data_IF_671954572906
#
_entry.id   IF_671954572906
#
_cell.length_a   1.000
_cell.length_b   1.000
_cell.length_c   1.000
_cell.angle_alpha   90.00
_cell.angle_beta   90.00
_cell.angle_gamma   90.00
#
_symmetry.space_group_name_H-M   'P 1'
#
loop_
_entity.id
_entity.type
_entity.pdbx_description
1 polymer ?
#
# COMPACT_ATOMS: atom_id res chain seq x y z
N UNK A 1 16.12 6.60 -31.26
CA UNK A 1 16.69 6.11 -30.00
C UNK A 1 16.60 5.07 -29.04
N UNK A 2 17.03 3.81 -29.23
CA UNK A 2 16.41 2.82 -28.66
C UNK A 2 17.10 3.08 -27.66
N UNK A 3 16.16 2.83 -25.75
CA UNK A 3 16.59 3.04 -24.40
C UNK A 3 16.67 1.90 -24.44
N UNK A 4 18.09 1.48 -23.54
CA UNK A 4 18.86 -0.37 -23.19
C UNK A 4 18.17 -0.12 -21.75
N UNK A 5 17.18 -1.06 -21.53
CA UNK A 5 17.29 -1.33 -20.07
C UNK A 5 18.20 -1.79 -19.17
N UNK A 6 18.12 -1.40 -18.12
CA UNK A 6 19.61 -2.05 -17.61
C UNK A 6 19.47 -3.63 -17.02
N UNK A 7 20.67 -3.88 -17.07
CA UNK A 7 20.67 -5.57 -16.34
C UNK A 7 20.81 -5.38 -15.35
N UNK A 8 20.10 -6.12 -14.35
CA UNK A 8 20.38 -6.20 -13.06
C UNK A 8 20.66 -7.42 -12.66
N UNK A 9 22.03 -7.39 -12.07
CA UNK A 9 22.96 -8.62 -11.47
C UNK A 9 22.53 -8.77 -10.36
N UNK A 10 21.78 -9.68 -10.01
CA UNK A 10 21.73 -10.69 -9.11
C UNK A 10 23.04 -11.21 -8.84
N UNK A 11 24.17 -10.60 -7.91
CA UNK A 11 24.86 -11.03 -6.93
C UNK A 11 24.11 -11.51 -5.36
N UNK A 12 24.20 -12.76 -5.62
CA UNK A 12 23.98 -13.38 -4.40
C UNK A 12 25.40 -14.16 -3.56
N UNK A 13 25.08 -13.25 -2.37
CA UNK A 13 26.26 -12.85 -1.82
C UNK A 13 25.84 -14.18 -0.98
N UNK A 14 25.99 -15.29 -1.07
CA UNK A 14 26.38 -16.48 -0.13
C UNK A 14 27.23 -16.36 0.98
N UNK A 15 26.39 -15.89 2.05
CA UNK A 15 27.20 -15.45 3.46
C UNK A 15 27.56 -17.10 4.16
N UNK A 16 29.07 -17.11 3.90
CA UNK A 16 29.53 -18.40 4.96
C UNK A 16 29.02 -19.01 6.34
N UNK A 17 28.58 -19.25 6.84
CA UNK A 17 28.30 -19.78 8.51
C UNK A 17 29.61 -19.74 9.26
N UNK A 18 29.94 -19.41 9.85
CA UNK A 18 30.62 -18.72 10.61
C UNK A 18 30.81 -20.34 11.58
N UNK A 19 31.90 -20.75 11.73
CA UNK A 19 32.85 -21.61 12.43
C UNK A 19 32.23 -21.31 13.82
N UNK A 20 31.61 -22.15 14.29
CA UNK A 20 31.94 -23.02 15.42
C UNK A 20 33.25 -23.07 15.94
N UNK A 21 33.64 -21.76 17.22
CA UNK A 21 34.50 -22.19 18.05
C UNK A 21 35.06 -23.23 18.56
N UNK A 22 35.65 -23.90 18.62
CA UNK A 22 37.12 -24.98 19.59
C UNK A 22 36.61 -25.25 20.71
N UNK A 23 36.02 -26.81 19.91
CA UNK A 23 36.02 -28.01 21.06
C UNK A 23 37.58 -28.34 21.37
N UNK A 24 38.25 -27.67 22.70
CA UNK A 24 39.43 -28.53 23.44
C UNK A 24 39.25 -29.58 23.81
N UNK A 25 39.41 -30.43 22.63
CA UNK A 25 39.60 -32.08 22.77
C UNK A 25 41.40 -31.50 23.65
N UNK A 26 41.15 -32.29 24.99
CA UNK A 26 42.03 -32.53 25.55
C UNK A 26 42.98 -33.45 25.26
N UNK A 27 44.04 -33.62 24.50
CA UNK A 27 44.82 -34.64 23.95
C UNK A 27 45.44 -35.23 24.94
N UNK A 28 45.57 -36.28 25.46
CA UNK A 28 46.31 -36.87 26.25
C UNK A 28 48.00 -36.61 25.70
N UNK A 29 49.12 -36.86 26.39
CA UNK A 29 50.02 -37.05 25.90
C UNK A 29 50.53 -38.70 25.91
N UNK A 30 50.14 -39.58 24.66
CA UNK A 30 50.97 -40.65 24.81
C UNK A 30 52.40 -40.17 25.27
N UNK A 31 53.18 -40.47 26.06
CA UNK A 31 54.20 -40.84 26.86
C UNK A 31 54.73 -42.59 26.06
N UNK A 32 54.93 -42.49 25.00
CA UNK A 32 55.68 -44.50 24.79
C UNK A 32 57.20 -44.00 25.48
N UNK A 33 57.76 -44.04 26.25
CA UNK A 33 59.11 -44.27 26.30
C UNK A 33 59.08 -45.83 26.98
N UNK A 34 59.20 -47.16 26.28
CA UNK A 34 59.71 -48.46 26.73
C UNK A 34 61.15 -48.08 27.19
N UNK A 35 61.36 -48.05 28.65
CA UNK A 35 62.71 -48.66 28.70
C UNK A 35 62.15 -49.49 30.26
N UNK A 36 62.18 -51.17 29.64
CA UNK A 36 62.15 -52.38 31.05
C UNK A 36 62.90 -52.16 31.55
N UNK A 37 62.86 -51.33 32.66
CA UNK A 37 63.75 -51.45 34.40
C UNK A 37 62.51 -52.64 35.10
N UNK A 38 63.64 -53.78 35.28
CA UNK A 38 63.22 -54.51 35.64
C UNK A 38 62.75 -54.08 37.03
N UNK A 39 61.38 -54.59 37.32
CA UNK A 39 60.60 -54.42 38.46
C UNK A 39 61.64 -54.69 39.47
N UNK A 40 62.59 -54.06 40.38
CA UNK A 40 63.30 -54.35 41.34
C UNK A 40 61.84 -54.05 42.56
N UNK A 41 61.70 -55.50 43.14
CA UNK A 41 60.28 -55.33 43.78
C UNK A 41 61.00 -54.49 44.96
N UNK A 42 61.22 -53.79 45.09
CA UNK A 42 61.60 -53.09 46.42
C UNK A 42 60.36 -53.79 47.66
N UNK A 43 61.49 -54.60 48.27
CA UNK A 43 60.54 -55.18 49.80
C UNK A 43 60.52 -54.29 50.32
N UNK A 44 59.24 -53.27 50.52
CA UNK A 44 59.22 -52.50 51.52
C UNK A 44 59.13 -52.72 52.83
N UNK A 45 60.85 -53.10 54.16
CA UNK A 45 60.04 -53.49 55.45
C UNK A 45 59.06 -52.76 55.86
N UNK A 46 58.45 -53.78 56.87
CA UNK A 46 57.70 -53.17 57.50
C UNK A 46 58.13 -51.12 58.54
N UNK A 47 59.34 -51.55 58.82
CA UNK A 47 59.26 -49.90 59.37
C UNK A 47 59.36 -49.02 58.16
N UNK A 48 59.73 -49.46 56.25
CA UNK A 48 59.69 -48.63 55.71
C UNK A 48 58.21 -48.11 55.57
N UNK A 49 57.50 -49.03 55.63
CA UNK A 49 56.07 -48.59 55.32
C UNK A 49 55.32 -47.59 56.05
N UNK A 50 55.72 -48.24 58.05
CA UNK A 50 55.54 -47.32 58.74
C UNK A 50 55.54 -46.15 58.75
N UNK A 51 56.81 -45.48 58.51
CA UNK A 51 57.90 -44.18 58.11
C UNK A 51 56.81 -43.63 57.06
N UNK A 52 56.50 -44.30 55.61
CA UNK A 52 55.92 -43.71 54.55
C UNK A 52 54.23 -43.59 55.12
N UNK A 53 53.88 -44.16 56.03
CA UNK A 53 52.60 -44.03 56.67
C UNK A 53 52.37 -42.76 57.80
N UNK A 54 53.24 -42.58 58.06
CA UNK A 54 53.70 -41.00 59.46
C UNK A 54 54.17 -40.06 58.26
N UNK A 55 54.42 -40.39 57.18
CA UNK A 55 54.82 -38.87 56.46
C UNK A 55 53.29 -38.74 55.39
N UNK A 56 52.72 -39.28 55.37
CA UNK A 56 51.09 -39.37 54.49
C UNK A 56 50.41 -38.95 55.71
N UNK A 57 50.43 -39.30 56.91
CA UNK A 57 49.02 -38.98 57.43
C UNK A 57 49.04 -37.65 57.89
N UNK A 58 49.86 -36.72 57.99
CA UNK A 58 49.80 -35.68 57.55
C UNK A 58 49.47 -35.10 56.65
N UNK A 59 49.66 -35.67 55.31
CA UNK A 59 49.40 -35.08 54.24
C UNK A 59 47.86 -35.08 53.56
N UNK A 60 47.20 -36.34 53.80
CA UNK A 60 45.45 -36.68 53.76
C UNK A 60 45.03 -34.92 54.26
N UNK A 61 43.54 -34.58 53.49
CA UNK A 61 43.07 -33.28 53.76
C UNK A 61 41.94 -34.03 55.44
N UNK A 62 41.89 -33.54 56.35
CA UNK A 62 41.17 -34.36 57.56
C UNK A 62 40.12 -34.85 57.15
N UNK A 63 39.29 -35.97 57.14
CA UNK A 63 38.06 -36.27 56.88
C UNK A 63 36.90 -35.04 57.22
N UNK A 64 36.59 -34.31 57.88
CA UNK A 64 35.67 -33.16 57.72
C UNK A 64 35.80 -32.56 56.74
N UNK A 65 37.45 -32.08 56.06
CA UNK A 65 37.83 -31.36 54.51
C UNK A 65 36.58 -32.51 53.81
N UNK A 66 37.04 -33.68 53.41
CA UNK A 66 36.16 -34.54 52.43
C UNK A 66 34.77 -34.39 52.66
N UNK A 67 34.24 -34.62 54.03
CA UNK A 67 33.06 -34.19 54.11
C UNK A 67 32.28 -33.02 53.38
N UNK A 68 32.87 -31.61 54.05
CA UNK A 68 32.82 -30.65 53.47
C UNK A 68 32.96 -30.48 51.68
N UNK A 69 34.04 -31.31 51.23
CA UNK A 69 33.62 -31.23 49.66
C UNK A 69 32.71 -32.20 49.13
N UNK A 70 31.99 -32.55 49.80
CA UNK A 70 31.05 -33.88 49.66
C UNK A 70 29.41 -32.98 49.82
N UNK A 71 29.71 -32.22 50.67
CA UNK A 71 28.75 -31.24 50.76
C UNK A 71 28.25 -30.21 50.08
N UNK A 72 29.10 -29.63 49.70
CA UNK A 72 29.62 -28.28 48.34
C UNK A 72 29.43 -28.85 47.18
N UNK A 73 29.71 -30.09 47.19
CA UNK A 73 29.45 -30.97 45.54
C UNK A 73 28.09 -31.02 45.10
N UNK A 74 27.31 -31.27 46.24
CA UNK A 74 25.85 -31.36 46.44
C UNK A 74 24.61 -30.97 46.12
N UNK A 75 25.78 -29.89 47.12
CA UNK A 75 24.96 -28.10 47.38
C UNK A 75 24.77 -27.73 45.80
N UNK A 76 26.24 -28.18 45.16
CA UNK A 76 26.27 -27.13 43.97
C UNK A 76 25.59 -27.73 42.47
N UNK A 77 25.80 -29.25 42.65
CA UNK A 77 24.89 -29.87 42.02
C UNK A 77 22.88 -29.57 42.08
N UNK A 78 22.84 -29.57 42.83
CA UNK A 78 21.13 -28.65 43.81
C UNK A 78 21.14 -27.52 42.93
N UNK A 79 21.86 -26.37 42.73
CA UNK A 79 21.62 -25.37 42.65
C UNK A 79 21.96 -25.21 41.09
N UNK A 80 23.33 -26.41 40.10
CA UNK A 80 23.08 -25.59 38.34
C UNK A 80 21.50 -26.33 38.72
N UNK A 81 21.61 -27.92 38.71
CA UNK A 81 19.78 -28.34 38.36
C UNK A 81 18.62 -26.95 38.42
N UNK A 82 18.66 -26.18 39.65
CA UNK A 82 17.88 -25.13 40.08
C UNK A 82 17.83 -23.76 38.14
N UNK A 83 19.31 -23.33 38.36
CA UNK A 83 19.44 -22.70 37.26
C UNK A 83 19.08 -22.93 35.92
N UNK A 84 19.69 -24.22 35.72
CA UNK A 84 18.99 -25.06 34.55
C UNK A 84 17.02 -25.20 34.08
N UNK A 85 16.81 -25.57 35.39
CA UNK A 85 14.91 -25.87 35.56
C UNK A 85 14.73 -24.07 34.88
N UNK A 86 15.33 -22.98 35.95
CA UNK A 86 14.91 -21.73 36.11
C UNK A 86 14.90 -21.01 33.98
N UNK A 87 16.11 -21.30 33.78
CA UNK A 87 16.30 -20.86 32.12
C UNK A 87 15.71 -21.44 31.55
N UNK A 88 15.55 -22.78 31.57
CA UNK A 88 13.96 -23.86 30.69
C UNK A 88 12.17 -23.25 30.85
N UNK A 89 12.36 -22.62 31.71
CA UNK A 89 10.98 -21.97 32.28
C UNK A 89 11.17 -20.59 31.81
N UNK A 90 12.07 -19.87 31.73
CA UNK A 90 12.33 -18.45 31.32
C UNK A 90 12.10 -18.44 29.61
N UNK A 91 12.75 -19.60 29.13
CA UNK A 91 13.17 -20.08 27.66
C UNK A 91 11.27 -20.84 27.02
N UNK A 92 10.86 -21.06 28.15
CA UNK A 92 9.49 -21.53 27.37
C UNK A 92 8.39 -20.27 27.59
N UNK A 93 8.35 -19.62 28.57
CA UNK A 93 7.72 -18.40 28.58
C UNK A 93 8.14 -17.43 27.78
N UNK A 94 9.16 -17.05 27.45
CA UNK A 94 9.53 -16.29 25.89
C UNK A 94 9.66 -16.73 24.84
N UNK A 95 9.22 -18.09 24.94
CA UNK A 95 8.90 -18.53 23.40
C UNK A 95 7.30 -18.48 23.31
N UNK A 96 6.30 -19.04 24.14
CA UNK A 96 5.02 -18.32 23.97
C UNK A 96 4.66 -17.19 24.00
N UNK A 97 5.55 -15.95 24.60
CA UNK A 97 5.31 -14.54 24.36
C UNK A 97 5.80 -14.22 23.02
N UNK A 98 6.12 -15.13 22.03
CA UNK A 98 6.74 -14.97 20.73
C UNK A 98 5.76 -15.67 20.09
N UNK A 99 4.99 -16.25 20.40
CA UNK A 99 4.14 -17.41 19.32
C UNK A 99 2.71 -16.71 19.04
N UNK A 100 2.34 -16.04 20.71
CA UNK A 100 1.56 -14.91 20.85
C UNK A 100 1.65 -13.97 19.99
N UNK A 101 2.58 -13.29 19.68
CA UNK A 101 3.05 -11.95 18.88
C UNK A 101 3.32 -12.44 17.63
N UNK A 102 3.47 -13.72 17.16
CA UNK A 102 3.09 -14.07 15.84
C UNK A 102 2.01 -14.65 15.62
N UNK A 103 1.14 -14.80 16.14
CA UNK A 103 -0.43 -15.09 16.03
C UNK A 103 -1.16 -13.70 15.55
N UNK A 104 -0.66 -12.78 16.52
CA UNK A 104 -1.33 -11.90 16.65
C UNK A 104 -0.86 -10.71 14.75
N UNK A 105 0.49 -11.07 15.02
CA UNK A 105 0.85 -9.90 13.74
C UNK A 105 -0.01 -11.24 12.45
N UNK A 106 -0.40 -12.05 12.26
CA UNK A 106 -0.96 -12.98 11.28
C UNK A 106 -2.47 -12.97 11.43
N UNK A 107 -3.14 -12.28 12.57
CA UNK A 107 -4.39 -11.72 12.53
C UNK A 107 -4.39 -10.28 12.08
N UNK A 108 -3.61 -9.53 11.84
CA UNK A 108 -3.08 -8.15 11.94
C UNK A 108 -3.11 -8.32 10.00
N UNK A 109 -2.33 -9.43 9.57
CA UNK A 109 -1.93 -9.44 7.95
C UNK A 109 -3.28 -9.49 7.32
N UNK A 110 -4.04 -10.89 8.06
CA UNK A 110 -5.38 -10.84 7.45
C UNK A 110 -6.27 -10.36 7.38
N UNK A 111 -6.33 -8.96 8.46
CA UNK A 111 -7.37 -7.92 8.89
C UNK A 111 -6.92 -6.87 7.38
N UNK A 112 -5.89 -6.51 6.95
CA UNK A 112 -5.21 -5.76 6.31
C UNK A 112 -5.65 -6.08 4.73
N UNK A 113 -5.35 -7.96 4.46
CA UNK A 113 -5.90 -8.32 3.61
C UNK A 113 -7.42 -8.48 3.54
N UNK A 114 -8.12 -8.53 4.51
CA UNK A 114 -9.85 -8.39 4.21
C UNK A 114 -9.79 -6.95 4.10
N UNK A 115 -9.14 -5.72 4.38
CA UNK A 115 -9.86 -4.52 4.58
C UNK A 115 -9.30 -4.08 2.77
N UNK A 116 -8.59 -4.92 2.00
CA UNK A 116 -8.37 -4.16 0.90
C UNK A 116 -9.16 -4.90 -0.04
N UNK A 117 -9.27 -6.30 0.17
CA UNK A 117 -10.38 -6.80 -0.78
C UNK A 117 -11.58 -5.95 -0.70
N UNK A 118 -12.41 -5.22 0.54
CA UNK A 118 -13.57 -4.38 0.74
C UNK A 118 -12.86 -3.15 -0.10
N UNK A 119 -12.13 -2.16 -0.04
CA UNK A 119 -11.72 -1.68 -0.57
C UNK A 119 -12.26 -1.65 -2.43
N UNK A 120 -11.41 -3.01 -3.12
CA UNK A 120 -11.87 -3.10 -4.15
C UNK A 120 -12.92 -3.32 -4.72
N UNK A 121 -13.57 -3.96 -3.55
CA UNK A 121 -15.12 -4.19 -4.03
C UNK A 121 -15.98 -2.42 -3.89
N UNK A 122 -15.36 -1.46 -3.15
CA UNK A 122 -16.04 -0.19 -3.16
C UNK A 122 -15.71 0.46 -4.18
N UNK A 123 -14.35 0.14 -4.48
CA UNK A 123 -13.93 1.12 -5.91
C UNK A 123 -14.92 0.51 -7.23
N UNK A 124 -15.10 -0.80 -7.18
CA UNK A 124 -15.86 -1.29 -8.10
C UNK A 124 -17.45 -1.05 -8.21
N UNK A 125 -17.79 -1.16 -6.96
CA UNK A 125 -19.23 -0.14 -6.75
C UNK A 125 -19.48 1.35 -6.99
N UNK A 126 -18.60 1.69 -6.66
CA UNK A 126 -18.53 3.58 -7.23
C UNK A 126 -18.47 3.70 -9.12
N UNK A 127 -17.38 2.93 -9.33
CA UNK A 127 -17.48 3.01 -10.95
C UNK A 127 -18.66 2.68 -11.46
N UNK A 128 -19.38 1.67 -10.74
CA UNK A 128 -20.84 1.21 -11.66
C UNK A 128 -21.82 1.58 -11.41
N UNK A 129 -21.84 2.88 -10.07
CA UNK A 129 -22.58 3.48 -9.80
C UNK A 129 -22.24 4.96 -10.86
N UNK A 130 -21.30 5.34 -10.82
CA UNK A 130 -21.16 6.39 -11.77
C UNK A 130 -21.31 6.18 -13.41
N UNK A 131 -21.04 4.88 -13.95
CA UNK A 131 -21.47 3.98 -15.22
C UNK A 131 -22.72 4.33 -15.26
N UNK A 132 -23.45 3.96 -14.01
CA UNK A 132 -25.36 3.94 -14.37
C UNK A 132 -25.70 5.06 -14.42
N UNK A 133 -25.41 6.30 -13.61
CA UNK A 133 -25.53 7.77 -14.20
C UNK A 133 -25.46 8.63 -15.42
N UNK A 134 -24.09 7.90 -15.86
CA UNK A 134 -23.84 8.04 -17.08
C UNK A 134 -24.79 7.53 -18.37
N UNK A 135 -25.01 6.30 -18.00
CA UNK A 135 -26.57 5.63 -18.63
C UNK A 135 -27.35 5.99 -18.55
N UNK A 136 -27.97 6.61 -17.53
CA UNK A 136 -29.45 7.31 -17.17
C UNK A 136 -29.13 8.71 -18.30
N UNK A 137 -28.47 9.44 -17.91
CA UNK A 137 -28.29 10.58 -18.63
C UNK A 137 -28.21 10.57 -20.54
N UNK A 138 -27.28 9.28 -21.14
CA UNK A 138 -27.17 9.20 -21.91
C UNK A 138 -28.60 8.75 -22.32
N UNK A 139 -29.55 8.18 -21.98
CA UNK A 139 -30.47 7.72 -22.44
C UNK A 139 -31.90 8.52 -22.46
N UNK A 140 -31.83 9.39 -21.26
CA UNK A 140 -32.24 10.62 -21.76
C UNK A 140 -32.15 11.63 -22.74
N UNK A 141 -30.82 11.60 -23.24
CA UNK A 141 -30.68 12.32 -24.78
C UNK A 141 -31.18 11.63 -25.43
N UNK A 142 -30.82 10.34 -25.44
CA UNK A 142 -31.45 9.61 -26.72
C UNK A 142 -32.84 9.86 -26.91
N UNK A 143 -33.71 10.09 -25.54
CA UNK A 143 -35.50 10.02 -25.68
C UNK A 143 -35.26 11.32 -26.23
N UNK A 144 -34.91 12.24 -25.83
CA UNK A 144 -34.61 13.99 -26.25
C UNK A 144 -34.45 14.12 -27.76
N UNK A 145 -33.80 12.78 -28.34
CA UNK A 145 -33.50 13.37 -29.91
C UNK A 145 -34.55 12.54 -30.61
N UNK A 146 -35.28 11.16 -29.87
CA UNK A 146 -36.23 11.27 -30.18
C UNK A 146 -37.69 11.45 -30.72
N UNK A 147 -37.60 12.39 -29.67
CA UNK A 147 -38.80 13.55 -29.43
C UNK A 147 -38.28 14.55 -30.65
N UNK A 148 -37.34 15.18 -30.89
CA UNK A 148 -37.24 16.16 -31.96
C UNK A 148 -37.64 15.48 -33.17
N UNK A 149 -36.43 13.65 -33.60
CA UNK A 149 -37.07 13.50 -34.77
C UNK A 149 -38.36 13.45 -34.88
N UNK A 150 -39.71 13.34 -33.98
CA UNK A 150 -40.53 12.84 -34.19
C UNK A 150 -41.52 13.99 -34.86
N UNK A 151 -41.31 14.69 -33.92
CA UNK A 151 -41.47 16.75 -34.63
C UNK A 151 -41.29 17.13 -35.72
N UNK A 152 -39.69 16.53 -36.27
CA UNK A 152 -39.67 16.75 -37.58
C UNK A 152 -40.16 16.04 -38.91
N UNK A 153 -40.66 14.64 -38.28
CA UNK A 153 -41.93 13.81 -39.39
C UNK A 153 -43.23 14.85 -39.23
N UNK A 154 -43.54 15.15 -38.33
CA UNK A 154 -44.83 15.90 -38.15
C UNK A 154 -44.81 16.93 -39.50
N UNK A 155 -43.43 17.95 -39.58
CA UNK A 155 -43.18 19.27 -40.48
C UNK A 155 -43.24 18.70 -41.36
N UNK A 156 -42.41 17.55 -41.93
CA UNK A 156 -42.48 16.95 -42.92
C UNK A 156 -43.45 16.69 -43.67
N UNK A 157 -44.62 16.00 -43.33
CA UNK A 157 -45.99 15.46 -43.07
C UNK A 157 -46.76 16.76 -43.35
N UNK A 158 -46.50 17.43 -42.65
CA UNK A 158 -47.32 18.86 -43.20
C UNK A 158 -46.48 19.89 -44.75
N UNK A 159 -45.01 19.68 -44.90
CA UNK A 159 -45.04 20.26 -45.95
C UNK A 159 -45.64 19.23 -47.52
N UNK A 160 -45.06 17.56 -47.23
CA UNK A 160 -45.63 16.97 -47.96
C UNK A 160 -47.28 17.39 -48.32
N UNK A 161 -48.25 17.35 -47.41
CA UNK A 161 -49.58 17.98 -47.62
C UNK A 161 -49.64 18.82 -48.49
N UNK A 162 -48.65 20.31 -47.93
CA UNK A 162 -49.09 21.64 -48.76
C UNK A 162 -48.31 21.46 -49.71
N UNK A 163 -47.88 20.34 -50.13
CA UNK A 163 -47.21 20.18 -51.77
C UNK A 163 -47.88 19.76 -52.65
N UNK A 164 -48.71 18.49 -52.19
CA UNK A 164 -49.93 17.87 -52.61
C UNK A 164 -51.05 18.86 -52.68
N UNK A 165 -50.99 19.81 -51.72
CA UNK A 165 -52.36 21.00 -52.33
C UNK A 165 -51.95 21.89 -53.68
N UNK A 166 -51.01 22.02 -53.71
CA UNK A 166 -49.96 23.42 -54.71
C UNK A 166 -49.97 22.46 -55.46
N UNK A 167 -49.13 21.06 -56.30
CA UNK A 167 -49.17 20.48 -57.21
C UNK A 167 -51.09 20.48 -57.82
N UNK A 168 -52.45 19.94 -56.50
CA UNK A 168 -53.66 19.77 -57.32
C UNK A 168 -53.80 21.33 -57.76
N UNK A 169 -53.50 22.30 -57.42
CA UNK A 169 -53.69 23.74 -57.77
C UNK A 169 -53.20 24.20 -59.38
N UNK A 170 -52.06 22.96 -59.19
CA UNK A 170 -51.03 23.47 -60.78
C UNK A 170 -51.86 22.71 -61.54
N UNK A 171 -52.45 21.45 -61.46
CA UNK A 171 -53.08 20.53 -62.59
C UNK A 171 -54.62 20.99 -62.54
N UNK A 172 -55.13 21.67 -61.88
CA UNK A 172 -56.35 22.54 -62.44
C UNK A 172 -56.36 23.76 -63.06
N UNK A 173 -55.27 24.55 -62.58
CA UNK A 173 -54.51 25.46 -63.67
C UNK A 173 -54.70 25.25 -64.94
N UNK A 174 -53.51 24.18 -64.91
CA UNK A 174 -53.50 23.70 -66.42
C UNK A 174 -54.45 23.00 -67.29
N UNK A 175 -55.28 22.54 -66.32
CA UNK A 175 -57.07 21.97 -66.95
C UNK A 175 -57.52 23.36 -67.51
N UNK A 176 -57.72 25.01 -66.89
CA UNK A 176 -58.26 25.72 -66.80
C UNK A 176 -57.60 26.35 -68.44
N UNK A 177 -56.07 26.29 -68.47
CA UNK A 177 -55.52 26.22 -69.51
C UNK A 177 -55.45 25.69 -71.00
N UNK A 178 -55.93 24.45 -70.54
CA UNK A 178 -56.32 23.09 -71.84
C UNK A 178 -57.75 23.61 -72.44
N UNK A 179 -58.46 23.54 -71.20
CA UNK A 179 -60.00 24.23 -72.03
C UNK A 179 -60.46 25.66 -72.56
N UNK A 180 -59.40 26.22 -72.49
CA UNK A 180 -59.08 27.61 -73.07
C UNK A 180 -58.41 27.74 -74.40
N UNK A 181 -57.56 26.87 -74.52
CA UNK A 181 -57.07 26.48 -75.63
C UNK A 181 -57.55 25.79 -76.60
N UNK A 182 -58.59 24.88 -76.22
CA UNK A 182 -59.21 23.83 -77.10
C UNK A 182 -60.76 25.28 -77.61
N UNK A 183 -60.77 26.24 -77.07
CA UNK A 183 -62.04 27.44 -77.49
C UNK A 183 -61.26 28.08 -78.69
N UNK A 184 -59.87 28.28 -78.90
CA UNK A 184 -59.48 29.16 -79.32
C UNK A 184 -58.40 28.27 -80.48
N UNK A 185 -58.69 27.14 -81.38
CA UNK A 185 -59.09 26.98 -82.82
C UNK A 185 -59.89 26.61 -83.12
N UNK A 186 -59.84 27.34 -84.52
CA UNK A 186 -60.83 28.01 -85.31
C UNK A 186 -60.64 26.89 -86.07
N UNK A 187 -61.72 26.33 -87.00
CA UNK A 187 -61.69 25.24 -88.22
C UNK A 187 -61.51 26.48 -89.19
N UNK A 188 -60.64 25.93 -90.15
CA UNK A 188 -60.23 26.72 -92.01
C UNK A 188 -60.62 28.55 -91.90
N UNK A 189 -59.69 28.02 -93.22
CA UNK A 189 -59.81 29.33 -94.01
C UNK A 189 -58.44 29.89 -94.29
N UNK A 190 -57.86 29.33 -95.49
CA UNK A 190 -57.85 30.10 -96.75
C UNK A 190 -57.75 31.49 -96.96
N UNK A 191 -56.55 31.35 -97.73
CA UNK A 191 -56.00 32.85 -98.53
C UNK A 191 -56.98 34.19 -98.02
N UNK A 192 -56.43 35.26 -98.16
CA UNK A 192 -56.02 35.96 -99.27
C UNK A 192 -56.24 37.51 -98.38
N UNK A 193 -55.96 38.54 -98.90
CA UNK A 193 -55.35 39.78 -99.13
C UNK A 193 -55.82 40.46 -97.83
N UNK A 194 -54.40 41.75 -97.56
CA UNK A 194 -54.39 43.28 -97.21
C UNK A 194 -54.85 43.74 -95.80
N UNK A 195 -53.53 43.71 -95.06
CA UNK A 195 -53.71 45.04 -94.13
C UNK A 195 -52.19 45.09 -93.60
N UNK A 196 -52.08 46.80 -93.75
CA UNK A 196 -50.75 46.86 -92.92
C UNK A 196 -50.81 46.84 -90.99
N UNK A 197 -52.39 46.31 -90.62
CA UNK A 197 -52.42 46.01 -89.19
C UNK A 197 -52.18 45.65 -88.61
N UNK A 198 -52.24 43.83 -89.42
CA UNK A 198 -51.42 42.70 -88.82
C UNK A 198 -50.10 42.73 -88.56
N UNK A 199 -49.13 43.58 -89.35
CA UNK A 199 -47.46 43.85 -89.52
C UNK A 199 -47.21 44.92 -88.39
N UNK A 200 -48.37 45.47 -88.06
CA UNK A 200 -48.03 46.25 -86.64
C UNK A 200 -47.98 45.29 -85.29
N UNK A 201 -49.46 44.51 -85.18
CA UNK A 201 -49.37 43.85 -84.30
C UNK A 201 -48.50 42.57 -84.28
N UNK A 202 -47.96 41.90 -85.32
CA UNK A 202 -46.37 41.08 -85.57
C UNK A 202 -45.11 41.74 -84.90
N UNK A 203 -45.25 42.75 -85.11
CA UNK A 203 -43.52 43.65 -84.50
C UNK A 203 -44.09 43.76 -83.51
N UNK A 204 -44.96 44.04 -82.78
CA UNK A 204 -45.15 44.34 -81.43
C UNK A 204 -45.14 42.80 -80.76
N UNK A 205 -46.01 42.13 -81.06
CA UNK A 205 -45.27 40.78 -80.50
C UNK A 205 -43.86 39.74 -80.85
N UNK A 206 -43.28 40.39 -81.91
CA UNK A 206 -41.80 40.43 -81.63
C UNK A 206 -41.16 41.21 -80.61
N UNK A 207 -41.48 42.09 -80.52
CA UNK A 207 -40.83 43.40 -79.52
C UNK A 207 -41.32 42.50 -77.94
N UNK A 208 -42.58 42.40 -77.45
CA UNK A 208 -42.85 40.95 -76.48
C UNK A 208 -42.01 39.70 -76.10
N UNK A 209 -42.17 39.40 -77.36
CA UNK A 209 -40.52 37.97 -77.72
C UNK A 209 -39.49 38.73 -76.97
N UNK A 210 -38.83 39.22 -77.60
CA UNK A 210 -37.34 40.05 -77.41
C UNK A 210 -36.96 40.27 -76.05
N UNK A 211 -38.59 41.07 -75.27
CA UNK A 211 -38.04 41.52 -73.82
C UNK A 211 -38.37 40.35 -73.21
N UNK A 212 -39.13 39.29 -73.35
CA UNK A 212 -39.50 37.54 -72.77
C UNK A 212 -37.83 37.25 -72.79
N UNK A 213 -37.35 37.08 -73.84
CA UNK A 213 -36.01 36.68 -74.19
C UNK A 213 -34.97 37.09 -73.54
N UNK A 214 -35.17 38.34 -73.23
CA UNK A 214 -33.93 39.32 -72.32
C UNK A 214 -34.39 39.01 -70.94
N UNK A 215 -35.66 38.79 -70.15
CA UNK A 215 -35.72 38.47 -69.14
C UNK A 215 -35.44 37.03 -68.58
N UNK A 216 -35.70 36.01 -69.38
CA UNK A 216 -35.54 34.64 -69.64
C UNK A 216 -33.55 34.72 -69.65
N UNK A 217 -33.24 35.26 -70.26
CA UNK A 217 -31.55 35.48 -69.87
C UNK A 217 -30.87 36.16 -69.02
N UNK A 218 -31.85 37.01 -68.68
CA UNK A 218 -31.67 37.85 -66.97
C UNK A 218 -31.92 36.80 -65.71
N UNK A 219 -33.23 36.01 -65.89
CA UNK A 219 -33.09 34.58 -65.17
C UNK A 219 -32.14 33.49 -64.84
N UNK A 220 -31.62 33.19 -65.92
CA UNK A 220 -30.59 32.16 -66.27
C UNK A 220 -29.16 32.78 -65.24
N UNK A 221 -28.95 34.15 -65.65
CA UNK A 221 -27.53 34.63 -65.19
C UNK A 221 -27.99 34.48 -64.11
N UNK A 222 -28.94 35.28 -62.78
CA UNK A 222 -28.97 34.79 -61.32
C UNK A 222 -29.41 33.49 -60.80
N UNK A 223 -29.68 32.53 -61.66
CA UNK A 223 -29.94 31.37 -61.11
C UNK A 223 -28.59 30.81 -61.30
N UNK A 224 -27.59 30.79 -62.11
CA UNK A 224 -26.25 30.61 -62.54
C UNK A 224 -25.26 31.04 -61.11
N UNK A 225 -25.60 32.53 -61.21
CA UNK A 225 -24.73 33.10 -59.61
C UNK A 225 -25.10 32.48 -58.52
N UNK A 226 -26.72 32.62 -58.45
CA UNK A 226 -27.22 31.76 -56.83
C UNK A 226 -26.44 30.03 -56.95
N UNK A 227 -26.24 29.20 -58.34
CA UNK A 227 -25.87 28.01 -57.78
C UNK A 227 -24.26 27.79 -57.65
N UNK A 228 -23.82 29.11 -57.73
CA UNK A 228 -22.09 28.71 -57.46
C UNK A 228 -22.35 29.70 -55.93
N UNK A 229 -23.07 30.63 -55.60
CA UNK A 229 -23.02 30.72 -54.09
C UNK A 229 -23.50 29.72 -53.47
N UNK A 230 -24.36 28.95 -54.02
CA UNK A 230 -24.98 27.70 -52.92
C UNK A 230 -23.60 26.44 -53.17
N UNK A 231 -22.78 26.55 -53.87
CA UNK A 231 -21.90 25.91 -54.09
C UNK A 231 -20.87 26.14 -52.88
N UNK A 232 -20.10 27.25 -52.88
CA UNK A 232 -19.14 27.56 -51.95
C UNK A 232 -19.53 27.66 -50.56
N UNK A 233 -21.37 28.37 -50.52
CA UNK A 233 -21.51 27.85 -49.27
C UNK A 233 -21.32 26.33 -48.69
N UNK A 234 -21.88 25.22 -49.59
CA UNK A 234 -21.57 23.60 -49.27
C UNK A 234 -20.57 23.50 -48.95
N UNK A 235 -19.74 24.31 -49.48
CA UNK A 235 -17.79 24.05 -49.62
C UNK A 235 -17.19 24.08 -48.07
N UNK A 236 -17.82 25.51 -47.74
CA UNK A 236 -17.60 26.17 -46.26
C UNK A 236 -18.05 24.94 -44.87
N UNK A 237 -19.60 24.97 -45.49
CA UNK A 237 -20.14 23.59 -44.44
C UNK A 237 -19.24 22.63 -44.03
N UNK A 238 -18.97 22.08 -45.00
CA UNK A 238 -17.97 21.13 -44.84
C UNK A 238 -16.68 21.02 -44.78
N UNK A 239 -16.01 22.29 -44.02
CA UNK A 239 -15.13 21.86 -44.05
C UNK A 239 -15.11 22.36 -42.41
N UNK A 240 -16.25 23.62 -42.42
CA UNK A 240 -16.44 23.69 -40.85
C UNK A 240 -16.76 22.78 -39.96
N UNK A 241 -17.63 21.34 -40.75
CA UNK A 241 -18.01 19.91 -40.08
C UNK A 241 -16.91 19.39 -39.79
N UNK A 242 -15.66 19.35 -40.55
CA UNK A 242 -14.27 18.61 -40.66
C UNK A 242 -13.48 19.16 -39.53
N UNK A 243 -13.80 20.59 -39.10
CA UNK A 243 -13.13 21.03 -37.92
C UNK A 243 -13.71 20.65 -36.29
N UNK A 244 -15.08 20.79 -36.33
CA UNK A 244 -15.61 20.41 -35.47
C UNK A 244 -15.80 19.47 -35.23
N UNK A 245 -15.31 17.93 -35.83
CA UNK A 245 -15.20 16.75 -35.59
C UNK A 245 -14.07 16.34 -35.18
N UNK A 246 -12.71 17.70 -35.24
CA UNK A 246 -11.58 17.40 -34.58
C UNK A 246 -11.86 17.95 -33.12
N UNK A 247 -12.30 19.13 -32.94
CA UNK A 247 -12.41 19.76 -31.96
C UNK A 247 -13.23 18.90 -30.53
N UNK A 248 -14.20 17.73 -31.46
CA UNK A 248 -14.69 16.49 -30.33
C UNK A 248 -13.73 15.68 -30.19
N UNK A 249 -12.86 15.19 -30.82
CA UNK A 249 -11.74 14.32 -30.55
C UNK A 249 -10.64 14.99 -29.52
N UNK A 250 -10.37 15.74 -29.83
CA UNK A 250 -9.00 16.80 -28.65
C UNK A 250 -9.80 16.32 -27.41
N UNK A 251 -11.14 16.88 -27.34
CA UNK A 251 -12.03 17.41 -26.37
C UNK A 251 -12.20 16.14 -25.34
N UNK A 252 -12.48 14.72 -26.11
CA UNK A 252 -12.39 13.33 -25.55
C UNK A 252 -11.05 13.18 -24.75
N UNK A 253 -9.82 13.53 -26.21
CA UNK A 253 -8.58 12.98 -25.30
C UNK A 253 -8.15 14.07 -24.73
N UNK A 254 -8.47 15.10 -23.93
CA UNK A 254 -8.58 16.31 -22.88
C UNK A 254 -9.10 15.56 -21.88
N UNK A 255 -10.20 15.08 -21.90
CA UNK A 255 -11.05 14.47 -20.78
C UNK A 255 -10.19 13.75 -20.06
N UNK A 256 -9.59 12.26 -21.03
CA UNK A 256 -9.05 11.23 -21.01
C UNK A 256 -7.66 11.73 -20.01
N UNK A 257 -6.39 12.53 -20.72
CA UNK A 257 -5.22 13.19 -20.07
C UNK A 257 -6.08 13.76 -18.77
N UNK A 258 -6.98 14.45 -18.47
CA UNK A 258 -7.64 15.08 -17.02
C UNK A 258 -7.75 14.15 -16.14
N UNK A 259 -8.34 12.71 -16.44
CA UNK A 259 -8.60 11.76 -15.78
C UNK A 259 -7.11 11.21 -15.02
N UNK A 260 -6.58 11.07 -16.09
CA UNK A 260 -5.16 10.47 -16.26
C UNK A 260 -3.67 10.83 -14.96
N UNK A 261 -4.29 12.25 -15.09
CA UNK A 261 -3.56 13.16 -14.55
C UNK A 261 -4.23 13.49 -12.82
N UNK A 262 -5.54 13.31 -12.68
CA UNK A 262 -6.03 13.24 -11.22
C UNK A 262 -5.64 11.79 -10.45
N UNK A 263 -5.55 10.62 -11.80
CA UNK A 263 -5.14 9.47 -10.97
C UNK A 263 -3.41 9.45 -10.40
N UNK A 264 -2.92 9.97 -11.13
CA UNK A 264 -1.46 9.95 -11.29
C UNK A 264 -1.46 11.40 -9.85
N UNK A 265 -1.86 12.06 -9.67
CA UNK A 265 -2.16 13.02 -7.97
C UNK A 265 -2.54 12.46 -6.97
N UNK A 266 -3.25 11.20 -7.10
CA UNK A 266 -3.93 10.09 -6.08
C UNK A 266 -2.79 9.71 -5.87
N UNK A 267 -2.14 8.77 -6.32
CA UNK A 267 -1.30 8.20 -6.45
C UNK A 267 0.74 8.88 -5.69
N UNK A 268 0.61 9.65 -6.33
CA UNK A 268 1.39 10.65 -5.47
C UNK A 268 0.91 10.68 -3.95
N UNK A 269 -0.18 11.18 -3.76
CA UNK A 269 -0.29 11.43 -2.34
C UNK A 269 -0.47 10.12 -1.36
N UNK A 270 -0.69 9.04 -1.76
CA UNK A 270 -0.34 7.88 -0.92
C UNK A 270 1.36 7.68 -1.11
N UNK A 271 2.20 8.11 -2.14
CA UNK A 271 3.93 7.77 -2.25
C UNK A 271 4.55 8.64 -0.80
N UNK A 272 3.43 9.97 -0.72
CA UNK A 272 3.84 10.92 0.16
C UNK A 272 3.46 10.69 1.44
N UNK A 273 2.50 10.03 1.74
CA UNK A 273 2.12 9.50 2.96
C UNK A 273 2.92 8.10 3.19
N UNK A 274 3.54 7.57 2.38
CA UNK A 274 4.31 6.08 2.68
C UNK A 274 5.37 6.80 3.07
N UNK A 275 6.06 7.54 2.24
CA UNK A 275 7.46 7.97 2.76
C UNK A 275 7.13 8.55 3.91
N UNK A 276 6.48 9.32 4.31
CA UNK A 276 6.23 9.73 6.01
C UNK A 276 6.39 8.57 6.75
N UNK A 277 5.28 7.91 6.91
CA UNK A 277 5.16 6.22 7.59
C UNK A 277 6.91 5.85 7.43
N UNK A 278 7.73 5.74 6.67
CA UNK A 278 8.87 5.05 6.43
C UNK A 278 9.88 6.17 7.89
N UNK A 279 9.91 7.50 7.25
CA UNK A 279 10.62 8.41 8.06
C UNK A 279 10.07 8.63 9.83
N UNK A 280 8.80 8.37 9.99
CA UNK A 280 8.37 8.29 11.27
C UNK A 280 9.16 6.67 11.99
N UNK A 281 9.20 5.59 11.33
CA UNK A 281 9.81 4.31 11.36
C UNK A 281 11.56 4.46 11.78
N UNK A 282 11.86 5.06 10.96
CA UNK A 282 13.21 5.21 11.03
C UNK A 282 13.74 5.85 11.82
N UNK A 283 12.98 7.17 12.73
CA UNK A 283 13.42 7.90 13.91
C UNK A 283 13.26 6.85 14.97
N UNK A 284 11.96 6.30 15.13
CA UNK A 284 11.86 5.13 16.22
C UNK A 284 12.87 4.36 16.43
N UNK A 285 13.35 3.65 15.20
CA UNK A 285 14.77 3.11 15.07
C UNK A 285 15.91 3.73 15.68
N UNK A 286 16.23 5.05 15.44
CA UNK A 286 17.13 5.80 15.69
C UNK A 286 17.35 5.64 17.45
N UNK A 287 15.82 6.71 17.94
CA UNK A 287 16.01 6.74 19.40
C UNK A 287 15.89 5.25 19.97
N UNK A 288 15.17 4.05 19.42
CA UNK A 288 16.08 3.08 20.10
C UNK A 288 17.13 2.51 19.71
N UNK A 289 17.90 2.49 18.87
CA UNK A 289 19.76 2.67 19.08
C UNK A 289 19.91 3.54 20.28
N UNK A 290 19.46 5.01 20.07
CA UNK A 290 20.38 5.77 21.22
C UNK A 290 19.83 5.70 22.34
N UNK A 291 18.82 5.10 22.81
CA UNK A 291 18.72 4.36 24.24
C UNK A 291 19.54 2.78 24.34
N UNK A 292 19.60 2.35 23.56
CA UNK A 292 20.85 1.02 23.47
C UNK A 292 21.99 1.23 23.75
N UNK A 293 22.58 2.48 23.02
CA UNK A 293 24.01 3.24 23.16
C UNK A 293 24.08 3.54 24.86
N UNK A 294 23.11 4.24 25.16
CA UNK A 294 22.92 4.54 26.27
C UNK A 294 23.32 3.56 27.75
N UNK A 295 22.27 2.49 27.42
CA UNK A 295 22.51 1.56 28.30
C UNK A 295 23.45 0.76 28.34
N UNK A 296 24.34 0.67 26.89
CA UNK A 296 26.10 0.20 26.79
C UNK A 296 26.90 0.95 27.90
N UNK A 297 26.71 1.99 27.50
CA UNK A 297 27.48 3.48 28.17
C UNK A 297 26.97 3.01 29.75
N UNK A 298 26.06 3.10 30.20
CA UNK A 298 25.63 2.68 31.64
C UNK A 298 26.83 1.33 32.21
N UNK A 299 26.54 0.45 31.44
CA UNK A 299 26.89 -0.78 31.79
C UNK A 299 28.15 -0.70 31.71
N UNK A 300 28.57 -0.51 30.50
CA UNK A 300 30.52 -0.50 30.86
C UNK A 300 31.57 0.14 32.01
N UNK A 301 30.01 1.55 32.22
CA UNK A 301 31.05 2.09 33.30
C UNK A 301 30.54 1.78 34.61
N UNK A 302 29.71 0.51 34.83
CA UNK A 302 29.61 -0.30 35.83
C UNK A 302 30.65 -1.09 36.02
N UNK A 303 30.97 -1.72 34.78
CA UNK A 303 32.18 -2.56 34.90
C UNK A 303 33.68 -2.34 34.94
N UNK A 304 33.58 -0.96 34.55
CA UNK A 304 34.84 -0.10 35.05
C UNK A 304 35.26 -0.48 36.58
N UNK A 305 36.62 -1.34 36.80
CA UNK A 305 36.81 -1.47 38.25
C UNK A 305 37.42 0.07 38.48
N UNK A 306 36.50 1.16 39.21
CA UNK A 306 36.72 1.96 39.61
C UNK A 306 38.62 1.79 40.68
N UNK A 307 39.19 2.34 39.65
CA UNK A 307 40.73 2.95 40.24
C UNK A 307 40.66 4.49 41.13
N UNK A 308 39.08 4.19 41.99
CA UNK A 308 39.35 5.44 42.73
C UNK A 308 39.54 5.15 44.15
N UNK A 309 41.18 5.54 44.56
CA UNK A 309 41.65 5.45 46.06
C UNK A 309 40.57 5.87 46.93
N UNK A 310 40.40 4.95 47.94
CA UNK A 310 39.32 5.41 48.98
C UNK A 310 38.35 4.43 49.39
N UNK A 311 38.63 3.20 50.12
CA UNK A 311 37.33 2.81 50.51
C UNK A 311 36.47 1.85 49.81
N UNK A 312 36.70 0.30 49.08
CA UNK A 312 35.95 0.05 48.92
C UNK A 312 34.88 -0.40 50.06
N UNK A 313 33.35 -0.35 49.25
CA UNK A 313 32.65 -1.16 49.79
C UNK A 313 32.36 -2.23 50.80
N UNK A 314 32.60 -2.54 51.47
CA UNK A 314 33.03 -4.17 52.54
C UNK A 314 31.89 -4.95 52.35
N UNK A 315 32.67 -5.97 51.23
CA UNK A 315 32.18 -6.90 51.06
C UNK A 315 31.40 -7.67 52.33
N UNK A 316 32.08 -7.00 53.18
CA UNK A 316 31.36 -7.90 54.65
C UNK A 316 30.56 -6.76 55.34
N UNK A 317 29.56 -7.18 55.89
CA UNK A 317 29.38 -6.45 57.15
C UNK A 317 29.97 -6.89 58.52
N UNK A 318 30.55 -6.16 59.30
CA UNK A 318 30.82 -6.68 60.52
C UNK A 318 30.05 -6.61 61.86
N UNK A 319 29.31 -7.32 62.33
CA UNK A 319 28.45 -7.13 63.56
C UNK A 319 29.38 -6.97 65.12
N UNK A 320 29.39 -6.41 65.33
CA UNK A 320 30.25 -6.41 67.05
C UNK A 320 28.90 -6.80 67.91
N UNK A 321 29.97 -8.10 67.63
CA UNK A 321 29.68 -9.51 68.75
C UNK A 321 30.86 -9.62 70.19
N UNK A 322 30.63 -9.40 71.55
CA UNK A 322 31.33 -9.75 72.47
C UNK A 322 31.18 -11.23 73.01
N UNK A 323 32.42 -11.84 72.76
CA UNK A 323 32.84 -12.85 74.02
C UNK A 323 32.28 -13.11 74.94
N UNK A 324 31.84 -14.05 76.53
CA UNK A 324 31.07 -13.99 77.12
C UNK A 324 32.63 -13.38 78.49
N UNK A 325 33.82 -13.24 77.93
CA UNK A 325 34.47 -12.39 78.68
C UNK A 325 34.88 -11.05 78.65
N UNK A 326 33.87 -10.64 77.32
CA UNK A 326 33.62 -9.42 77.21
C UNK A 326 35.30 -8.90 75.79
N UNK A 327 35.55 -9.41 75.84
CA UNK A 327 36.22 -9.53 74.01
C UNK A 327 36.12 -9.42 72.74
N UNK A 328 35.62 -8.29 72.20
CA UNK A 328 35.49 -7.92 71.04
C UNK A 328 35.41 -9.09 69.64
N UNK A 329 34.52 -9.69 69.13
CA UNK A 329 34.71 -10.55 68.58
C UNK A 329 34.09 -10.12 66.99
N UNK A 330 35.19 -9.72 65.96
CA UNK A 330 34.43 -9.20 64.43
C UNK A 330 33.97 -10.31 64.22
N UNK A 331 32.35 -10.53 63.82
CA UNK A 331 31.48 -11.54 62.91
C UNK A 331 31.37 -10.64 61.37
N UNK A 332 32.37 -11.08 60.12
CA UNK A 332 32.24 -11.03 59.04
C UNK A 332 31.27 -12.03 58.17
N UNK A 333 30.32 -11.04 58.02
CA UNK A 333 28.88 -11.60 57.48
C UNK A 333 28.83 -11.37 55.84
N UNK A 334 28.99 -11.54 55.05
CA UNK A 334 28.69 -11.17 53.72
C UNK A 334 27.43 -10.74 53.59
N UNK A 335 27.58 -8.97 52.78
CA UNK A 335 26.36 -8.64 52.26
C UNK A 335 25.84 -8.98 50.80
N UNK A 336 25.10 -9.89 51.56
CA UNK A 336 24.11 -10.89 50.42
C UNK A 336 23.38 -9.68 49.73
N UNK A 337 23.49 -9.40 47.89
CA UNK A 337 23.12 -8.73 47.30
C UNK A 337 21.82 -8.31 47.21
N UNK A 338 21.25 -7.46 48.17
CA UNK A 338 19.87 -6.77 47.93
C UNK A 338 19.78 -6.59 46.52
N UNK A 339 19.07 -7.44 45.55
CA UNK A 339 18.37 -6.91 44.24
C UNK A 339 17.45 -5.96 44.75
N UNK A 340 18.10 -4.65 44.82
CA UNK A 340 16.73 -3.49 44.87
C UNK A 340 17.23 -2.67 43.65
N UNK A 341 16.38 -2.54 43.02
CA UNK A 341 15.74 -1.83 42.04
C UNK A 341 16.84 -0.95 40.86
N UNK A 342 17.26 -1.69 39.92
CA UNK A 342 17.60 -0.81 38.81
C UNK A 342 16.18 -0.93 37.85
N UNK A 343 15.17 -0.78 38.36
CA UNK A 343 13.97 -0.21 37.38
C UNK A 343 14.16 0.90 36.75
N UNK A 344 13.99 1.80 35.97
CA UNK A 344 14.26 3.23 34.88
C UNK A 344 13.14 3.95 36.01
N UNK A 345 12.52 5.37 36.35
CA UNK A 345 11.91 6.30 36.18
C UNK A 345 10.61 5.57 35.37
N UNK A 346 9.80 4.68 35.57
CA UNK A 346 8.55 5.23 34.80
C UNK A 346 8.20 6.77 35.43
N UNK A 347 7.38 7.26 34.30
CA UNK A 347 6.80 8.49 34.32
C UNK A 347 5.15 8.06 34.22
N UNK A 348 4.71 8.19 35.52
CA UNK A 348 3.28 8.67 35.16
C UNK A 348 2.34 7.62 34.63
N UNK A 349 1.49 7.11 35.39
CA UNK A 349 0.18 6.45 35.63
C UNK A 349 -0.20 5.15 35.38
N UNK A 350 -1.02 4.80 35.89
CA UNK A 350 -1.75 3.85 36.81
C UNK A 350 -1.17 3.22 38.09
N UNK A 351 -1.46 3.74 39.49
CA UNK A 351 -2.02 3.24 40.88
C UNK A 351 -1.69 3.56 41.78
N UNK A 352 -2.94 4.41 41.49
CA UNK A 352 -3.47 5.30 42.83
C UNK A 352 -4.11 3.95 43.93
N UNK A 353 -3.29 4.18 44.99
CA UNK A 353 -4.69 3.20 46.14
C UNK A 353 -5.67 3.26 45.96
N UNK A 354 -6.70 2.37 46.00
CA UNK A 354 -8.28 2.31 45.81
C UNK A 354 -8.91 3.00 46.76
N UNK A 355 -9.21 3.90 46.61
CA UNK A 355 -10.04 5.03 48.00
C UNK A 355 -10.76 4.01 48.99
N UNK A 356 -10.33 4.56 50.24
CA UNK A 356 -11.32 3.89 51.43
C UNK A 356 -12.96 3.96 51.17
N UNK A 357 -13.42 2.52 50.79
CA UNK A 357 -14.71 2.43 50.73
C UNK A 357 -14.98 1.00 50.06
N UNK A 358 -14.24 0.24 49.17
CA UNK A 358 -14.47 -0.47 48.12
C UNK A 358 -13.63 -1.88 48.45
N UNK A 359 -13.96 -2.36 49.96
CA UNK A 359 -13.46 -3.31 50.11
C UNK A 359 -14.60 -4.56 50.50
N UNK A 360 -15.11 -5.09 49.32
CA UNK A 360 -15.92 -6.28 49.46
C UNK A 360 -15.36 -7.14 50.09
N UNK A 361 -15.77 -7.32 51.71
CA UNK A 361 -15.56 -8.73 52.18
C UNK A 361 -15.73 -10.16 51.42
N UNK A 362 -14.60 -10.80 51.48
CA UNK A 362 -14.57 -12.70 51.10
C UNK A 362 -15.20 -12.98 51.48
N UNK A 363 -16.57 -13.53 51.62
CA UNK A 363 -17.15 -14.76 52.14
C UNK A 363 -17.00 -16.41 51.55
N UNK A 364 -16.34 -17.07 52.37
CA UNK A 364 -15.48 -18.01 52.14
C UNK A 364 -17.52 -18.85 52.05
N UNK A 365 -17.15 -19.41 50.71
CA UNK A 365 -18.50 -20.31 50.29
C UNK A 365 -19.25 -20.61 49.55
N UNK A 366 -19.03 -20.12 47.86
CA UNK A 366 -19.32 -20.31 46.54
C UNK A 366 -18.62 -21.39 45.76
N UNK A 367 -18.91 -21.88 45.42
CA UNK A 367 -18.42 -23.22 44.59
C UNK A 367 -18.68 -22.82 43.06
N UNK A 368 -17.95 -22.52 41.74
CA UNK A 368 -18.26 -22.58 40.62
C UNK A 368 -19.85 -23.44 40.11
N UNK A 369 -20.49 -23.12 40.03
CA UNK A 369 -21.45 -23.97 38.86
C UNK A 369 -20.71 -23.59 37.25
#
# INVERSE_FOLDING_TARGET
MPLQPPLINLTTTSTPRATAGTETIVTTPTSQSKTKKLCNMQHYTDGALRTIGEQCAGKLPPASAVQAMFMYEMQRQSEAEALFKGMMFELARVQEASTAQETRLVQFQDGIAALKKQMAVKDVEERLATSKTRSDVLQTKVKQQDARIDGQGERLVTVETKQEVTDGKLDHLAQQLSERVTLVVPPSLTTDTNQPQQLRDAIQDRAKLDKLHDLVTQIVVKVKAMHKESKTTATQLTEAMSTVKEVERIQTELETVKTNASTCDGDLGILFDERDALAAQLQQATDRISKLEDLVRALTAQQSPATSNGSSPSLYQILPVHTNDGQPLELRVPKGHSFRGSSPPRTKKENSPPRKGDIRSFTPGHQWS
#
